data_IF_997498864199
#
_entry.id   IF_997498864199
#
_cell.length_a   1.000
_cell.length_b   1.000
_cell.length_c   1.000
_cell.angle_alpha   90.00
_cell.angle_beta   90.00
_cell.angle_gamma   90.00
#
_symmetry.space_group_name_H-M   'P 1'
#
loop_
_entity.id
_entity.type
_entity.pdbx_description
1 polymer ?
#
# COMPACT_ATOMS: atom_id res chain seq x y z
N UNK A 1 43.26 51.98 12.81
CA UNK A 1 43.22 51.62 14.43
C UNK A 1 41.68 52.49 14.59
N UNK A 2 40.78 52.97 13.53
CA UNK A 2 39.90 53.76 13.63
C UNK A 2 38.23 51.97 13.29
N UNK A 3 38.49 51.72 12.25
CA UNK A 3 37.70 50.42 11.67
C UNK A 3 37.74 49.12 12.62
N UNK A 4 38.73 49.23 13.70
CA UNK A 4 38.63 47.85 14.86
C UNK A 4 37.84 48.33 15.46
N UNK A 5 37.59 48.90 16.22
CA UNK A 5 36.74 49.95 17.31
C UNK A 5 35.12 49.39 16.63
N UNK A 6 35.40 49.57 15.41
CA UNK A 6 33.88 49.31 14.74
C UNK A 6 33.45 48.09 14.52
N UNK A 7 34.41 46.81 14.23
CA UNK A 7 34.36 45.75 14.27
C UNK A 7 34.10 45.23 15.59
N UNK A 8 34.16 45.68 16.75
CA UNK A 8 33.99 45.24 17.90
C UNK A 8 32.85 45.35 18.34
N UNK A 9 32.52 46.35 17.78
CA UNK A 9 30.84 47.23 18.79
C UNK A 9 29.96 46.53 17.69
N UNK A 10 30.28 46.09 16.53
CA UNK A 10 29.35 45.10 15.42
C UNK A 10 28.97 43.87 16.10
N UNK A 11 30.23 42.98 16.79
CA UNK A 11 29.67 41.94 17.17
C UNK A 11 29.39 41.89 18.60
N UNK A 12 29.09 42.80 19.27
CA UNK A 12 28.29 42.89 21.02
C UNK A 12 26.93 42.81 20.84
N UNK A 13 26.34 43.30 19.17
CA UNK A 13 24.63 43.62 19.51
C UNK A 13 24.45 42.72 18.71
N UNK A 14 24.74 41.20 18.90
CA UNK A 14 24.61 39.93 17.92
C UNK A 14 23.26 39.14 18.76
N UNK A 15 23.66 39.02 20.21
CA UNK A 15 22.92 38.17 20.90
C UNK A 15 21.53 38.51 21.25
N UNK A 16 21.17 39.45 20.28
CA UNK A 16 19.29 40.36 21.09
C UNK A 16 18.09 39.99 19.86
N UNK A 17 18.32 39.04 18.79
CA UNK A 17 17.35 38.38 17.49
C UNK A 17 17.17 36.68 18.52
N UNK A 18 17.10 36.69 20.16
CA UNK A 18 16.26 35.22 20.57
C UNK A 18 14.46 35.80 20.42
N UNK A 19 14.29 35.66 18.94
CA UNK A 19 12.24 35.34 19.15
C UNK A 19 12.33 34.13 19.78
N UNK A 20 11.71 34.34 20.76
CA UNK A 20 11.42 32.95 21.65
C UNK A 20 10.33 33.00 21.37
N UNK A 21 10.32 31.55 20.60
CA UNK A 21 9.13 30.54 20.02
C UNK A 21 8.02 30.49 20.71
N UNK A 22 7.12 31.11 20.95
CA UNK A 22 5.94 30.58 21.58
C UNK A 22 5.71 29.06 21.10
N UNK A 23 6.16 27.85 21.82
CA UNK A 23 5.12 26.86 21.31
C UNK A 23 3.89 26.77 21.21
N UNK A 24 3.53 26.43 19.59
CA UNK A 24 2.79 26.29 19.41
C UNK A 24 2.29 24.91 19.89
N UNK A 25 1.69 25.01 20.47
CA UNK A 25 0.61 23.65 20.75
C UNK A 25 -0.20 23.33 19.45
N UNK A 26 0.59 22.40 18.70
CA UNK A 26 -0.51 21.82 17.71
C UNK A 26 -1.78 21.06 18.20
N UNK A 27 -2.72 21.64 18.13
CA UNK A 27 -4.10 20.75 18.33
C UNK A 27 -3.43 19.26 18.56
N UNK A 28 -3.41 18.67 19.26
CA UNK A 28 -3.36 17.25 19.20
C UNK A 28 -4.84 16.67 18.51
N UNK A 29 -4.52 16.74 16.99
CA UNK A 29 -5.17 15.82 16.25
C UNK A 29 -5.29 14.32 16.72
N UNK A 30 -6.85 13.97 17.76
CA UNK A 30 -7.08 12.67 17.48
C UNK A 30 -7.10 11.95 16.89
N UNK A 31 -5.97 11.54 16.67
CA UNK A 31 -6.30 10.35 15.18
C UNK A 31 -7.25 9.62 15.28
N UNK A 32 -8.50 10.16 14.72
CA UNK A 32 -9.63 9.34 15.16
C UNK A 32 -9.41 7.63 13.82
N UNK A 33 -9.12 6.94 14.41
CA UNK A 33 -8.78 5.85 13.00
C UNK A 33 -10.16 5.73 12.54
N UNK A 34 -10.28 5.69 11.34
CA UNK A 34 -11.69 5.67 10.21
C UNK A 34 -12.23 4.43 11.10
N UNK A 35 -13.47 4.41 11.16
CA UNK A 35 -14.31 3.56 11.71
C UNK A 35 -14.33 2.26 10.72
N UNK A 36 -14.01 0.92 11.57
CA UNK A 36 -14.26 -0.23 10.86
C UNK A 36 -15.27 -0.83 9.95
N UNK A 37 -14.75 -0.88 8.60
CA UNK A 37 -16.10 -1.37 7.68
C UNK A 37 -16.59 -2.27 8.29
N UNK A 38 -18.21 -2.03 8.57
CA UNK A 38 -18.87 -3.36 8.64
C UNK A 38 -19.03 -4.91 7.94
N UNK A 39 -18.77 -4.33 7.04
CA UNK A 39 -18.69 -5.45 5.47
C UNK A 39 -17.16 -5.53 4.62
N UNK A 40 -16.22 -6.62 4.67
CA UNK A 40 -15.43 -6.18 3.92
C UNK A 40 -15.70 -7.69 2.60
N UNK A 41 -15.50 -7.45 1.31
CA UNK A 41 -15.93 -8.11 0.40
C UNK A 41 -14.86 -8.70 -0.38
N UNK A 42 -14.03 -9.55 -0.36
CA UNK A 42 -13.05 -10.01 -1.45
C UNK A 42 -14.07 -10.78 -2.35
N UNK A 43 -13.06 -10.44 -3.54
CA UNK A 43 -13.86 -11.05 -5.14
C UNK A 43 -12.37 -10.92 -6.17
N UNK A 44 -12.53 -12.15 -5.82
CA UNK A 44 -11.03 -13.06 -7.53
C UNK A 44 -11.85 -13.10 -8.66
N UNK A 45 -11.87 -12.60 -9.51
CA UNK A 45 -12.48 -12.96 -10.94
C UNK A 45 -11.27 -14.14 -11.28
N UNK A 46 -11.80 -15.79 -11.46
CA UNK A 46 -11.10 -16.06 -12.47
C UNK A 46 -10.30 -16.32 -13.33
N UNK A 47 -9.50 -16.71 -14.02
CA UNK A 47 -8.46 -16.14 -15.22
C UNK A 47 -8.44 -14.75 -15.80
N UNK A 48 -8.67 -13.68 -14.90
CA UNK A 48 -8.48 -12.43 -15.10
C UNK A 48 -7.41 -11.92 -15.24
N UNK A 49 -6.94 -11.73 -16.90
CA UNK A 49 -5.49 -10.84 -16.83
C UNK A 49 -5.64 -9.47 -16.71
N UNK A 50 -5.01 -8.89 -16.27
CA UNK A 50 -5.40 -7.07 -15.88
C UNK A 50 -5.97 -6.13 -17.12
N UNK A 51 -5.25 -6.44 -18.32
CA UNK A 51 -5.36 -5.80 -19.73
C UNK A 51 -6.87 -5.75 -20.03
N UNK A 52 -7.70 -6.87 -19.25
CA UNK A 52 -9.30 -6.65 -19.22
C UNK A 52 -10.07 -5.69 -18.96
N UNK A 53 -9.11 -5.09 -18.20
CA UNK A 53 -9.81 -4.24 -17.16
C UNK A 53 -9.78 -2.66 -18.10
N UNK A 54 -9.07 -2.38 -18.82
CA UNK A 54 -9.09 -1.65 -19.81
C UNK A 54 -9.40 -2.05 -21.43
N UNK A 55 -9.39 -3.39 -21.98
CA UNK A 55 -9.41 -3.47 -23.16
C UNK A 55 -10.53 -3.67 -23.56
N UNK A 56 -12.03 -3.69 -22.43
CA UNK A 56 -12.80 -3.77 -22.22
C UNK A 56 -13.99 -2.60 -21.64
N UNK A 57 -13.37 -1.70 -21.27
CA UNK A 57 -13.60 -0.64 -20.31
C UNK A 57 -14.97 0.01 -21.19
N UNK A 58 -14.94 0.31 -22.38
CA UNK A 58 -16.10 0.90 -22.83
C UNK A 58 -17.26 -0.15 -23.53
N UNK A 59 -17.18 -1.48 -22.84
CA UNK A 59 -18.66 -2.91 -22.81
C UNK A 59 -19.35 -2.14 -21.37
N UNK A 60 -18.23 -2.19 -20.37
CA UNK A 60 -18.55 -1.76 -18.87
C UNK A 60 -19.78 -0.88 -18.60
N UNK A 61 -20.67 -1.37 -17.95
CA UNK A 61 -21.20 0.04 -17.16
C UNK A 61 -20.55 0.84 -15.80
N UNK A 62 -21.17 1.35 -15.68
CA UNK A 62 -20.66 2.47 -14.87
C UNK A 62 -20.55 2.42 -13.40
N UNK A 63 -21.41 1.46 -13.07
CA UNK A 63 -21.46 0.75 -11.62
C UNK A 63 -20.37 -0.63 -11.45
N UNK A 64 -19.66 -0.95 -12.05
CA UNK A 64 -18.78 -2.43 -12.10
C UNK A 64 -17.45 -1.64 -11.85
N UNK A 65 -16.57 -2.62 -12.59
CA UNK A 65 -14.85 -2.25 -13.10
C UNK A 65 -14.92 -1.08 -13.09
N UNK A 66 -15.82 -0.41 -13.96
CA UNK A 66 -15.43 1.48 -14.28
C UNK A 66 -15.50 2.35 -13.08
N UNK A 67 -16.68 1.70 -12.24
CA UNK A 67 -16.33 2.50 -10.94
C UNK A 67 -15.06 1.94 -9.56
N UNK A 68 -14.67 1.01 -10.24
CA UNK A 68 -13.74 0.53 -8.93
C UNK A 68 -12.28 1.18 -9.26
N UNK A 69 -11.93 1.56 -11.08
CA UNK A 69 -11.18 1.92 -11.42
C UNK A 69 -10.96 3.55 -11.18
N UNK A 70 -12.31 4.59 -11.19
CA UNK A 70 -12.47 5.66 -11.06
C UNK A 70 -12.37 5.81 -9.57
N UNK A 71 -12.79 5.33 -8.92
CA UNK A 71 -13.14 5.84 -7.09
C UNK A 71 -12.83 4.91 -6.15
N UNK A 72 -11.97 4.22 -6.54
CA UNK A 72 -11.48 3.19 -6.00
C UNK A 72 -9.76 3.17 -6.19
N UNK A 73 -8.80 2.75 -5.94
CA UNK A 73 -7.06 1.88 -5.77
C UNK A 73 -6.77 1.01 -6.81
N UNK A 74 -5.71 1.24 -7.46
CA UNK A 74 -5.43 -0.02 -8.40
C UNK A 74 -3.99 -0.17 -8.42
N UNK A 75 -3.12 -1.37 -8.11
CA UNK A 75 -2.49 -1.55 -8.00
C UNK A 75 -1.86 -2.24 -9.46
N UNK A 76 -1.31 -1.31 -10.34
CA UNK A 76 -1.15 -2.10 -12.02
C UNK A 76 0.20 -2.92 -12.18
N UNK A 77 0.95 -3.15 -11.26
CA UNK A 77 2.19 -3.83 -11.10
C UNK A 77 1.83 -5.13 -10.26
N UNK A 78 0.68 -5.40 -10.01
CA UNK A 78 0.95 -6.54 -9.39
C UNK A 78 1.15 -8.00 -10.15
N UNK A 79 2.04 -8.66 -9.32
CA UNK A 79 3.04 -10.16 -9.74
C UNK A 79 2.44 -10.93 -9.23
N UNK A 80 2.29 -12.17 -9.28
CA UNK A 80 2.68 -14.10 -8.94
C UNK A 80 4.20 -13.89 -8.17
N UNK A 81 4.10 -14.46 -6.94
CA UNK A 81 5.98 -14.23 -6.87
C UNK A 81 6.09 -15.55 -6.79
N UNK A 82 5.05 -16.72 -7.07
CA UNK A 82 5.56 -18.31 -7.30
C UNK A 82 5.10 -18.80 -8.64
N UNK A 83 5.31 -20.42 -8.53
CA UNK A 83 5.06 -21.24 -9.48
C UNK A 83 4.27 -21.89 -8.94
N UNK A 84 3.45 -23.26 -9.41
CA UNK A 84 2.46 -22.63 -10.56
C UNK A 84 1.28 -21.58 -10.41
N UNK A 85 1.06 -21.46 -11.60
CA UNK A 85 0.16 -20.00 -11.30
C UNK A 85 -1.30 -20.74 -11.29
N UNK A 86 -1.90 -21.97 -10.40
CA UNK A 86 -3.33 -21.65 -10.63
C UNK A 86 -3.66 -21.88 -9.21
N UNK A 87 -5.42 -22.05 -9.46
CA UNK A 87 -6.10 -21.35 -8.68
C UNK A 87 -6.44 -21.58 -7.34
N UNK A 88 -5.48 -23.11 -6.91
CA UNK A 88 -5.57 -23.81 -5.44
C UNK A 88 -4.31 -22.70 -5.08
N UNK A 89 -3.30 -22.31 -5.38
CA UNK A 89 -2.39 -21.64 -4.94
C UNK A 89 -2.84 -20.51 -5.35
N UNK A 90 -3.58 -19.51 -6.06
CA UNK A 90 -3.44 -18.19 -6.25
C UNK A 90 -4.63 -17.65 -4.84
N UNK A 91 -5.71 -18.12 -4.33
CA UNK A 91 -6.71 -18.32 -3.53
C UNK A 91 -6.13 -18.77 -2.40
N UNK A 92 -5.35 -19.37 -2.08
CA UNK A 92 -4.64 -19.74 -0.68
C UNK A 92 -3.42 -17.89 -0.67
N UNK A 93 -2.95 -17.88 -1.64
CA UNK A 93 -1.91 -16.97 -1.66
C UNK A 93 -2.44 -14.91 -1.42
N UNK A 94 -3.63 -15.51 -1.46
CA UNK A 94 -4.58 -13.61 -1.68
C UNK A 94 -5.23 -14.16 -0.18
N UNK A 95 -5.68 -14.83 -0.01
CA UNK A 95 -6.15 -14.56 1.71
C UNK A 95 -5.37 -14.91 2.69
N UNK A 96 -4.20 -15.53 2.61
CA UNK A 96 -3.09 -16.03 3.95
C UNK A 96 -1.86 -15.13 3.73
N UNK A 97 -1.82 -13.84 2.35
CA UNK A 97 -0.42 -13.29 2.64
C UNK A 97 0.59 -13.77 2.32
N UNK A 98 0.93 -15.29 1.73
CA UNK A 98 1.88 -16.36 2.15
C UNK A 98 2.26 -17.60 0.58
N UNK A 99 2.47 -18.36 0.76
CA UNK A 99 3.30 -18.52 -0.71
C UNK A 99 3.02 -20.13 -0.80
N UNK A 100 3.09 -21.22 -1.78
CA UNK A 100 3.03 -22.30 -1.67
C UNK A 100 3.99 -22.80 -0.94
N UNK A 101 5.23 -22.48 -0.80
CA UNK A 101 6.32 -23.13 0.01
C UNK A 101 6.20 -23.06 1.20
N UNK A 102 5.34 -22.37 2.14
CA UNK A 102 5.02 -21.90 3.77
C UNK A 102 3.40 -22.20 3.85
N UNK A 103 2.32 -22.07 3.04
CA UNK A 103 1.18 -22.23 3.11
C UNK A 103 1.05 -24.06 2.52
N UNK A 104 1.58 -24.59 2.26
CA UNK A 104 1.20 -25.82 1.84
C UNK A 104 0.92 -26.40 0.68
N UNK A 105 0.09 -25.85 0.39
CA UNK A 105 -0.83 -25.61 -1.35
C UNK A 105 -0.11 -25.53 -2.73
N UNK A 106 0.14 -26.53 -2.72
CA UNK A 106 1.59 -26.36 -3.96
C UNK A 106 0.79 -26.13 -5.39
N UNK A 107 -0.71 -27.39 -5.37
CA UNK A 107 -0.99 -26.63 -6.77
C UNK A 107 -2.51 -27.25 -6.73
N UNK A 108 -3.43 -27.11 -8.07
CA UNK A 108 -4.72 -27.87 -8.18
C UNK A 108 -4.58 -29.45 -7.03
N UNK A 109 -3.77 -29.79 -7.95
CA UNK A 109 -3.52 -31.32 -7.54
C UNK A 109 -2.01 -31.87 -7.03
N UNK A 110 -1.38 -32.21 -6.43
CA UNK A 110 -0.08 -32.83 -6.02
C UNK A 110 -0.10 -34.48 -5.64
N UNK A 111 0.75 -34.90 -5.90
CA UNK A 111 0.75 -36.59 -4.84
C UNK A 111 1.55 -36.10 -3.95
N UNK A 112 0.66 -36.84 -2.76
CA UNK A 112 1.49 -37.19 -1.45
C UNK A 112 2.65 -38.47 -1.76
N UNK A 113 3.34 -37.62 -1.36
CA UNK A 113 5.00 -38.69 -1.32
C UNK A 113 4.40 -40.08 -0.61
N UNK A 114 3.46 -39.92 0.71
CA UNK A 114 3.90 -40.91 1.69
C UNK A 114 2.85 -42.03 0.99
N UNK A 115 2.00 -41.39 0.58
CA UNK A 115 0.88 -42.34 -0.44
C UNK A 115 0.86 -42.81 -1.80
N UNK A 116 1.83 -41.96 -2.37
CA UNK A 116 1.51 -42.56 -3.99
C UNK A 116 0.25 -41.72 -4.62
N UNK A 117 -0.52 -41.35 -3.97
CA UNK A 117 -1.98 -40.78 -4.25
C UNK A 117 -1.92 -39.23 -4.50
N UNK A 118 -2.35 -38.78 -5.71
CA UNK A 118 -2.79 -37.48 -5.85
C UNK A 118 -3.91 -37.13 -5.34
#
# INVERSE_FOLDING_TARGET
>A
MKHIKILFIAILFIPFLSSAQKKKTTPQENISFPARPKLVVGIVVDQMRWDYLYRYANRYGTGGFNRMLREGFTCENTQIPYVPTVTAAGHSGIYTGSVPAIHGIAGNDFIIQKTGKS
#
